data_IF_345887096885
#
_entry.id   IF_345887096885
#
_cell.length_a   1.000
_cell.length_b   1.000
_cell.length_c   1.000
_cell.angle_alpha   90.00
_cell.angle_beta   90.00
_cell.angle_gamma   90.00
#
_symmetry.space_group_name_H-M   'P 1'
#
loop_
_entity.id
_entity.type
_entity.pdbx_description
1 polymer ?
#
# COMPACT_ATOMS: atom_id res chain seq x y z
N UNK A 1 -7.89 32.36 2.77
CA UNK A 1 -7.74 31.53 1.88
C UNK A 1 -7.43 29.93 2.58
N UNK A 2 -8.29 29.13 1.80
CA UNK A 2 -8.03 27.54 3.12
C UNK A 2 -7.41 26.54 1.68
N UNK A 3 -6.24 25.97 2.35
CA UNK A 3 -5.56 24.82 1.22
C UNK A 3 -6.51 23.52 1.23
N UNK A 4 -6.69 23.74 0.17
CA UNK A 4 -8.14 22.30 0.21
C UNK A 4 -6.71 21.00 -0.87
N UNK A 5 -5.43 21.59 -0.90
CA UNK A 5 -4.46 20.50 -1.43
C UNK A 5 -4.45 19.32 -0.06
N UNK A 6 -4.72 17.73 -0.36
CA UNK A 6 -4.47 16.93 0.37
C UNK A 6 -2.69 16.94 0.67
N UNK A 7 -2.37 16.58 1.85
CA UNK A 7 -0.79 16.73 2.19
C UNK A 7 -0.64 15.39 1.61
N UNK A 8 0.76 15.51 1.55
CA UNK A 8 1.35 14.21 0.89
C UNK A 8 0.81 13.05 1.53
N UNK A 9 0.68 11.62 1.17
CA UNK A 9 0.65 10.18 2.24
C UNK A 9 2.21 10.32 2.87
N UNK A 10 2.07 9.93 3.72
CA UNK A 10 3.49 9.95 4.87
C UNK A 10 3.14 8.71 5.29
N UNK A 11 3.81 7.68 5.39
CA UNK A 11 4.06 5.82 6.16
C UNK A 11 4.01 6.26 7.82
N UNK A 12 5.26 7.14 7.74
CA UNK A 12 6.06 7.81 9.50
C UNK A 12 4.71 8.75 10.38
N UNK A 13 3.88 8.98 9.74
CA UNK A 13 2.76 10.00 10.11
C UNK A 13 1.72 9.05 10.45
N UNK A 14 1.56 7.93 10.26
CA UNK A 14 0.30 7.23 10.43
C UNK A 14 0.58 6.71 12.15
N UNK A 15 -0.74 7.30 13.12
CA UNK A 15 -0.31 7.49 14.21
C UNK A 15 -1.39 6.24 14.47
N UNK A 16 -0.99 5.03 14.68
CA UNK A 16 -2.04 3.93 14.22
C UNK A 16 -1.09 2.49 15.43
N UNK A 17 -1.20 2.14 16.32
CA UNK A 17 -0.41 1.29 16.83
C UNK A 17 -0.38 -0.46 16.16
N UNK A 18 -1.04 -0.80 15.66
CA UNK A 18 -1.14 -2.01 14.30
C UNK A 18 0.13 -1.23 13.60
N UNK A 19 -0.57 -0.95 12.49
CA UNK A 19 0.67 -0.07 11.52
C UNK A 19 2.38 0.23 12.14
N UNK A 20 2.13 0.39 13.08
CA UNK A 20 3.41 1.14 13.83
C UNK A 20 4.31 -0.21 14.26
N UNK A 21 3.60 -1.23 14.68
CA UNK A 21 4.23 -2.67 15.00
C UNK A 21 4.32 -3.24 13.61
N UNK A 22 3.56 -3.23 12.69
CA UNK A 22 3.83 -3.96 11.67
C UNK A 22 5.48 -3.43 10.59
N UNK A 23 5.73 -1.96 11.02
CA UNK A 23 7.38 -1.11 10.39
C UNK A 23 8.48 -1.65 11.69
N UNK A 24 7.80 -1.99 13.05
CA UNK A 24 8.72 -1.83 13.79
C UNK A 24 9.14 -3.79 14.18
N UNK A 25 8.57 -4.19 13.77
CA UNK A 25 8.80 -5.93 13.65
C UNK A 25 9.02 -6.13 12.27
N UNK A 26 9.59 -5.08 11.16
CA UNK A 26 10.22 -5.54 9.88
C UNK A 26 8.79 -5.96 8.73
N UNK A 27 7.77 -6.25 9.09
CA UNK A 27 6.47 -6.40 7.99
C UNK A 27 6.41 -5.61 6.54
N UNK A 28 6.39 -4.47 6.96
CA UNK A 28 6.13 -3.05 6.40
C UNK A 28 7.43 -2.47 6.00
N UNK A 29 8.04 -2.46 4.56
CA UNK A 29 9.24 -1.46 3.90
C UNK A 29 8.61 -0.20 3.53
N UNK A 30 9.05 1.03 4.03
CA UNK A 30 8.72 2.27 3.37
C UNK A 30 9.15 2.52 2.10
N UNK A 31 8.55 2.82 1.10
CA UNK A 31 8.70 3.17 -0.46
C UNK A 31 8.81 4.51 -1.24
N UNK A 32 9.45 5.08 -2.13
CA UNK A 32 9.46 5.85 -2.29
C UNK A 32 9.52 7.19 -1.69
N UNK A 33 10.46 7.70 -0.98
CA UNK A 33 10.87 8.65 0.20
C UNK A 33 9.87 8.61 1.11
N UNK A 34 9.10 7.47 1.82
CA UNK A 34 9.21 7.32 2.83
C UNK A 34 6.66 7.47 2.47
N UNK A 35 6.99 7.88 1.31
CA UNK A 35 5.00 8.56 0.90
C UNK A 35 4.22 6.86 0.85
N UNK A 36 5.11 5.17 0.58
CA UNK A 36 4.15 4.66 0.50
C UNK A 36 4.93 3.53 0.92
N UNK A 37 4.33 2.27 1.22
CA UNK A 37 4.59 0.77 1.48
C UNK A 37 4.81 -0.08 0.33
N UNK A 38 6.12 -0.61 0.44
CA UNK A 38 6.87 -1.46 -0.73
C UNK A 38 5.51 -3.19 -1.16
N UNK A 39 5.37 -2.74 -1.86
CA UNK A 39 4.33 -4.34 -2.44
C UNK A 39 4.87 -4.74 -4.07
N UNK A 40 4.48 -6.05 -3.76
CA UNK A 40 4.82 -6.86 -5.20
C UNK A 40 4.07 -6.33 -5.69
N UNK A 41 3.88 -6.70 -7.41
CA UNK A 41 3.02 -6.74 -8.05
C UNK A 41 1.50 -6.99 -8.10
N UNK A 42 0.96 -7.81 -7.09
CA UNK A 42 -0.06 -8.01 -6.55
C UNK A 42 -0.45 -7.22 -5.81
N UNK A 43 0.46 -6.29 -5.29
CA UNK A 43 -0.14 -5.59 -4.27
C UNK A 43 0.36 -5.73 -2.47
N UNK A 44 0.61 -6.85 -2.69
CA UNK A 44 1.46 -7.98 -1.13
C UNK A 44 2.35 -7.17 -0.75
N UNK A 45 2.27 -6.94 0.73
CA UNK A 45 3.61 -6.11 1.32
C UNK A 45 4.49 -7.02 0.92
N UNK A 46 5.72 -6.13 0.80
CA UNK A 46 6.85 -6.91 0.59
C UNK A 46 8.17 -6.45 2.16
N UNK A 47 8.83 -7.39 2.88
CA UNK A 47 9.39 -7.09 3.98
C UNK A 47 10.45 -6.63 3.58
N UNK A 48 11.54 -6.40 4.57
CA UNK A 48 13.00 -5.34 3.98
C UNK A 48 14.10 -7.11 3.13
N UNK A 49 13.82 -8.00 3.79
CA UNK A 49 14.24 -9.32 2.74
C UNK A 49 13.57 -9.59 1.20
N UNK A 50 13.01 -8.82 0.99
CA UNK A 50 11.95 -8.85 -0.50
C UNK A 50 10.88 -10.13 -0.88
N UNK A 51 10.93 -10.86 0.44
CA UNK A 51 9.36 -11.37 1.12
C UNK A 51 7.93 -10.82 1.10
N UNK A 52 7.39 -11.60 0.32
CA UNK A 52 6.24 -11.08 0.54
C UNK A 52 5.19 -11.85 2.02
N UNK A 53 4.14 -11.12 2.25
CA UNK A 53 3.26 -11.26 3.32
C UNK A 53 1.72 -11.23 2.85
N UNK A 54 1.04 -12.08 3.35
CA UNK A 54 -0.30 -12.17 3.02
C UNK A 54 -0.95 -10.64 4.16
N UNK A 55 -0.63 -9.67 3.65
CA UNK A 55 -0.98 -8.28 3.94
C UNK A 55 -1.10 -7.65 2.57
N UNK A 56 -2.18 -7.22 1.90
CA UNK A 56 -2.23 -6.11 1.04
C UNK A 56 -2.74 -5.15 0.86
N UNK A 57 -1.87 -4.19 0.25
CA UNK A 57 -1.60 -2.69 0.60
C UNK A 57 -2.05 -1.98 -0.84
N UNK A 58 -3.47 -1.43 -0.84
CA UNK A 58 -3.43 -0.94 -1.65
C UNK A 58 -3.60 1.12 -1.68
N UNK A 59 -4.28 1.32 -3.06
CA UNK A 59 -4.55 3.02 -3.31
C UNK A 59 -2.95 3.49 -2.94
N UNK A 60 -3.36 5.00 -2.80
CA UNK A 60 -2.44 5.86 -2.35
C UNK A 60 -0.96 5.26 -0.82
N UNK A 61 -1.88 4.95 0.56
CA UNK A 61 -0.75 4.27 0.95
C UNK A 61 0.65 2.94 0.11
N UNK A 62 0.00 2.69 -0.92
CA UNK A 62 0.88 1.62 -1.47
C UNK A 62 1.83 2.45 -2.61
N UNK A 63 1.12 3.53 -3.51
CA UNK A 63 1.68 3.82 -4.93
C UNK A 63 2.65 4.72 -4.03
N UNK A 64 2.73 5.48 -3.03
CA UNK A 64 3.95 6.46 -2.86
C UNK A 64 3.62 8.02 -3.08
N UNK A 65 2.69 7.93 -3.76
CA UNK A 65 2.09 9.12 -4.94
C UNK A 65 1.24 10.11 -4.49
N UNK A 66 1.94 11.08 -4.83
CA UNK A 66 0.95 12.43 -4.42
C UNK A 66 0.22 12.67 -5.52
N UNK A 67 -0.10 12.19 -6.66
CA UNK A 67 -0.92 12.22 -7.96
C UNK A 67 -1.40 11.43 -7.96
N UNK A 68 -3.08 11.13 -8.63
CA UNK A 68 -3.80 10.21 -8.81
C UNK A 68 -3.99 9.57 -8.19
N UNK A 69 -3.77 9.21 -6.75
CA UNK A 69 -4.02 8.50 -5.95
C UNK A 69 -5.56 8.55 -5.00
N UNK A 70 -5.99 9.66 -5.02
CA UNK A 70 -7.46 9.69 -4.75
C UNK A 70 -8.73 9.98 -5.54
N UNK A 71 -7.93 9.66 -7.10
CA UNK A 71 -8.96 9.21 -8.02
C UNK A 71 -10.16 8.15 -8.16
N UNK A 72 -11.21 8.49 -7.91
CA UNK A 72 -12.24 7.14 -8.05
C UNK A 72 -11.52 5.88 -9.38
N UNK A 73 -10.70 6.18 -10.53
CA UNK A 73 -9.97 5.96 -11.35
C UNK A 73 -9.31 4.46 -10.98
N UNK A 74 -8.68 4.88 -9.35
CA UNK A 74 -7.63 4.03 -8.96
C UNK A 74 -8.32 3.24 -8.44
N UNK A 75 -9.47 2.99 -7.98
CA UNK A 75 -10.38 2.13 -7.43
C UNK A 75 -10.46 0.92 -8.85
N UNK A 76 -10.27 1.24 -9.92
CA UNK A 76 -10.42 0.25 -10.83
C UNK A 76 -9.21 0.01 -12.10
N UNK A 77 -7.96 0.51 -11.08
CA UNK A 77 -6.81 0.63 -11.62
C UNK A 77 -6.39 -1.41 -11.99
N UNK A 78 -5.46 -1.46 -12.81
CA UNK A 78 -4.65 -2.32 -13.22
C UNK A 78 -4.05 -3.41 -11.96
N UNK A 79 -3.44 -2.12 -10.68
CA UNK A 79 -3.25 -3.54 -9.72
C UNK A 79 -4.15 -3.31 -8.82
N UNK A 80 -5.29 -3.41 -8.84
CA UNK A 80 -6.51 -3.13 -7.79
C UNK A 80 -6.73 -4.61 -8.87
N UNK A 81 -7.08 -5.18 -9.96
CA UNK A 81 -7.44 -6.07 -10.73
C UNK A 81 -6.33 -7.35 -10.58
N UNK A 82 -4.87 -7.06 -10.14
CA UNK A 82 -4.39 -7.93 -9.92
C UNK A 82 -4.15 -8.72 -8.73
N UNK A 83 -4.14 -7.40 -7.43
CA UNK A 83 -4.78 -8.37 -6.67
C UNK A 83 -5.55 -8.76 -6.60
N UNK A 84 -7.06 -8.44 -6.94
CA UNK A 84 -8.01 -9.11 -6.77
C UNK A 84 -8.28 -10.83 -7.34
N UNK A 85 -7.36 -10.64 -8.48
CA UNK A 85 -7.39 -11.72 -9.48
C UNK A 85 -6.19 -13.19 -8.30
N UNK A 86 -5.12 -12.11 -8.20
CA UNK A 86 -4.14 -13.26 -6.90
C UNK A 86 -5.48 -13.53 -5.94
N UNK A 87 -5.40 -12.92 -5.12
CA UNK A 87 -6.56 -12.93 -3.97
C UNK A 87 -7.21 -14.76 -4.09
N UNK A 88 -8.44 -14.19 -5.21
CA UNK A 88 -8.97 -15.57 -5.48
C UNK A 88 -8.56 -16.91 -5.72
N UNK A 89 -7.62 -16.48 -6.78
CA UNK A 89 -6.72 -17.58 -7.00
C UNK A 89 -5.79 -18.41 -5.93
N UNK A 90 -5.20 -17.62 -4.96
CA UNK A 90 -4.69 -18.13 -3.93
C UNK A 90 -5.18 -18.73 -2.27
N UNK A 91 -6.51 -17.90 -2.28
CA UNK A 91 -7.21 -18.35 -1.09
C UNK A 91 -8.52 -18.77 -0.94
N UNK A 92 -9.32 -18.34 -2.66
CA UNK A 92 -10.65 -18.73 -2.65
C UNK A 92 -10.86 -19.71 -3.19
N UNK A 93 -10.08 -20.73 -4.36
CA UNK A 93 -10.29 -21.31 -5.15
C UNK A 93 -9.16 -22.80 -5.00
N UNK A 94 -9.27 -22.90 -3.29
CA UNK A 94 -8.73 -24.26 -3.03
C UNK A 94 -10.04 -25.74 -4.01
#
# INVERSE_FOLDING_TARGET
>A
MVNGVLASPNVKKINDPLINSLFSSNYLEPFHKELGIKTDENGCALTETESTIDIAVLGRNAKGSVYGVDAILECFSTETEKWSNHFVNTHLLE
#
